data_IF_637129789680
#
_entry.id   IF_637129789680
#
_cell.length_a   1.000
_cell.length_b   1.000
_cell.length_c   1.000
_cell.angle_alpha   90.00
_cell.angle_beta   90.00
_cell.angle_gamma   90.00
#
_symmetry.space_group_name_H-M   'P 1'
#
loop_
_entity.id
_entity.type
_entity.pdbx_description
1 polymer ?
#
# COMPACT_ATOMS: atom_id res chain seq x y z
N UNK A 1 11.67 -2.90 -14.97
CA UNK A 1 10.60 -1.88 -14.31
C UNK A 1 11.09 -1.42 -12.97
N UNK A 2 11.68 -0.41 -12.47
CA UNK A 2 12.12 0.32 -11.51
C UNK A 2 10.48 0.94 -10.85
N UNK A 3 9.64 0.51 -10.06
CA UNK A 3 8.75 0.66 -9.71
C UNK A 3 8.74 2.13 -8.69
N UNK A 4 7.78 3.10 -8.53
CA UNK A 4 8.12 4.22 -7.80
C UNK A 4 8.08 3.18 -6.04
N UNK A 5 8.81 3.73 -5.26
CA UNK A 5 9.04 3.06 -3.86
C UNK A 5 7.96 4.13 -2.63
N UNK A 6 7.63 4.96 -3.53
CA UNK A 6 6.79 6.24 -2.74
C UNK A 6 5.14 6.20 -2.94
N UNK A 7 4.05 5.35 -2.19
CA UNK A 7 2.85 5.92 -1.91
C UNK A 7 2.35 7.52 -2.19
N UNK A 8 1.38 7.91 -2.86
CA UNK A 8 0.87 8.58 -2.74
C UNK A 8 -0.64 9.01 -2.18
N UNK A 9 -0.91 7.75 -1.48
CA UNK A 9 -2.28 7.84 -0.17
C UNK A 9 -2.13 8.66 0.72
N UNK A 10 -3.10 9.26 1.09
CA UNK A 10 -4.31 9.44 0.60
C UNK A 10 -4.83 10.35 -0.69
N UNK A 11 -3.75 11.27 -1.07
CA UNK A 11 -4.27 12.65 -1.43
C UNK A 11 -3.90 12.28 -3.32
N UNK A 12 -3.28 10.82 -3.53
CA UNK A 12 -3.33 10.46 -5.04
C UNK A 12 -3.12 8.90 -5.29
N UNK A 13 -3.39 8.52 -6.76
CA UNK A 13 -3.57 7.61 -7.05
C UNK A 13 -1.78 7.28 -7.68
N UNK A 14 -1.50 6.02 -6.42
CA UNK A 14 -0.11 5.45 -7.36
C UNK A 14 -0.18 4.41 -8.97
N UNK A 15 0.83 4.86 -9.41
CA UNK A 15 1.59 4.73 -10.51
C UNK A 15 1.07 2.84 -10.69
N UNK A 16 0.32 2.85 -11.53
CA UNK A 16 0.12 1.08 -12.00
C UNK A 16 0.82 0.28 -11.65
N UNK A 17 1.43 -0.54 -10.74
CA UNK A 17 2.07 -1.61 -10.98
C UNK A 17 2.23 -2.48 -12.08
N UNK A 18 2.93 -2.41 -13.07
CA UNK A 18 2.98 -3.52 -14.39
C UNK A 18 3.53 -4.99 -13.81
N UNK A 19 2.89 -6.28 -13.78
CA UNK A 19 3.40 -6.83 -13.74
C UNK A 19 3.17 -7.70 -14.82
N UNK A 20 4.06 -8.79 -15.45
CA UNK A 20 4.18 -9.48 -16.35
C UNK A 20 5.24 -10.39 -16.27
N UNK A 21 5.32 -11.84 -17.07
CA UNK A 21 6.14 -12.69 -16.32
C UNK A 21 7.77 -11.93 -17.51
N UNK A 22 8.85 -12.66 -17.70
CA UNK A 22 9.97 -12.47 -17.81
C UNK A 22 10.06 -13.11 -19.28
N UNK A 23 10.50 -12.56 -20.70
CA UNK A 23 10.53 -13.18 -21.73
C UNK A 23 11.75 -14.56 -21.41
N UNK A 24 12.19 -15.60 -22.34
CA UNK A 24 13.27 -16.30 -22.15
C UNK A 24 14.51 -15.70 -22.50
N UNK A 25 14.27 -14.14 -22.75
CA UNK A 25 15.90 -13.71 -23.18
C UNK A 25 16.39 -12.98 -21.97
N UNK A 26 15.73 -13.30 -20.52
CA UNK A 26 16.18 -12.29 -19.66
C UNK A 26 16.31 -13.20 -18.38
N UNK A 27 15.96 -14.49 -19.07
CA UNK A 27 16.34 -15.83 -17.74
C UNK A 27 17.31 -15.83 -17.06
N UNK A 28 18.20 -15.61 -17.95
CA UNK A 28 20.03 -15.51 -17.16
C UNK A 28 19.80 -14.33 -15.89
N UNK A 29 19.12 -13.37 -15.78
CA UNK A 29 18.97 -12.32 -15.24
C UNK A 29 18.50 -12.32 -13.94
N UNK A 30 17.01 -13.48 -14.27
CA UNK A 30 16.16 -13.37 -13.46
C UNK A 30 17.16 -14.81 -12.37
N UNK A 31 17.76 -15.92 -13.23
CA UNK A 31 18.41 -17.04 -12.40
C UNK A 31 19.69 -16.75 -11.62
N UNK A 32 20.41 -15.36 -11.93
CA UNK A 32 20.89 -14.69 -11.27
C UNK A 32 21.02 -13.70 -9.86
N UNK A 33 19.78 -13.24 -10.61
CA UNK A 33 19.33 -12.55 -8.90
C UNK A 33 18.22 -13.18 -8.02
N UNK A 34 18.02 -14.80 -8.54
CA UNK A 34 17.49 -15.68 -7.27
C UNK A 34 18.50 -16.47 -6.99
N UNK A 35 19.67 -16.73 -7.41
CA UNK A 35 21.16 -16.95 -6.95
C UNK A 35 21.33 -15.86 -5.81
N UNK A 36 21.20 -14.86 -5.73
CA UNK A 36 21.76 -13.62 -4.85
C UNK A 36 20.71 -13.44 -3.50
N UNK A 37 19.91 -13.91 -4.01
CA UNK A 37 18.39 -14.49 -3.01
C UNK A 37 18.81 -15.17 -2.40
N UNK A 38 19.13 -16.46 -2.71
CA UNK A 38 19.48 -17.97 -2.53
C UNK A 38 20.79 -17.56 -1.22
N UNK A 39 21.39 -16.98 -1.35
CA UNK A 39 22.50 -16.75 -0.76
C UNK A 39 22.16 -15.34 0.30
N UNK A 40 21.41 -15.27 0.73
CA UNK A 40 21.08 -13.92 1.19
C UNK A 40 21.69 -12.65 1.30
N UNK A 41 22.14 -12.21 -0.01
CA UNK A 41 23.00 -11.21 -0.72
C UNK A 41 21.75 -10.16 -2.06
N UNK A 42 21.03 -9.48 -0.50
CA UNK A 42 19.94 -8.77 -0.75
C UNK A 42 20.04 -7.08 -1.58
N UNK A 43 21.56 -6.53 -1.11
CA UNK A 43 21.64 -5.59 -1.37
C UNK A 43 22.01 -5.71 -3.04
N UNK A 44 23.01 -6.80 -2.89
CA UNK A 44 23.84 -6.86 -4.09
C UNK A 44 22.68 -7.70 -5.47
N UNK A 45 21.71 -8.45 -5.00
CA UNK A 45 20.76 -8.84 -6.07
C UNK A 45 19.47 -7.28 -6.21
N UNK A 46 19.23 -6.20 -5.27
CA UNK A 46 18.99 -5.35 -5.80
C UNK A 46 19.60 -4.41 -6.73
N UNK A 47 20.86 -4.14 -6.77
CA UNK A 47 21.74 -3.33 -7.04
C UNK A 47 21.78 -4.43 -8.78
N UNK A 48 22.13 -5.41 -8.80
CA UNK A 48 22.07 -6.17 -9.99
C UNK A 48 21.02 -6.04 -11.01
N UNK A 49 20.04 -5.97 -10.03
CA UNK A 49 18.77 -5.84 -11.25
C UNK A 49 18.20 -4.52 -11.42
N UNK A 50 18.71 -3.50 -10.59
CA UNK A 50 18.80 -2.09 -10.98
C UNK A 50 19.12 -1.70 -12.47
N UNK A 51 20.29 -2.77 -12.77
CA UNK A 51 21.02 -2.58 -14.11
C UNK A 51 20.35 -3.10 -15.21
N UNK A 52 19.09 -3.85 -15.07
CA UNK A 52 18.84 -4.70 -16.04
C UNK A 52 17.01 -3.98 -16.31
N UNK A 53 16.58 -3.29 -17.88
CA UNK A 53 15.89 -2.93 -17.79
C UNK A 53 14.72 -3.96 -18.44
N UNK A 54 13.42 -3.76 -18.57
CA UNK A 54 12.21 -4.97 -18.79
C UNK A 54 12.38 -5.82 -18.23
N UNK A 55 13.23 -6.17 -17.40
CA UNK A 55 12.90 -7.28 -16.30
C UNK A 55 11.69 -6.89 -15.12
N UNK A 56 11.02 -7.72 -14.96
CA UNK A 56 9.48 -7.75 -14.02
C UNK A 56 9.89 -8.55 -12.92
N UNK A 57 9.15 -8.59 -12.19
CA UNK A 57 9.31 -9.20 -10.81
C UNK A 57 8.81 -8.69 -9.22
N UNK A 58 8.73 -9.45 -8.46
CA UNK A 58 8.83 -8.94 -6.93
C UNK A 58 10.46 -8.99 -6.36
N UNK A 59 10.45 -7.47 -6.42
CA UNK A 59 12.10 -7.07 -6.21
C UNK A 59 11.36 -5.48 -4.93
N UNK A 60 12.53 -5.53 -4.11
CA UNK A 60 12.70 -4.75 -3.02
C UNK A 60 11.51 -3.19 -2.98
N UNK A 61 11.55 -2.58 -4.33
CA UNK A 61 11.02 -1.28 -4.52
C UNK A 61 9.62 -1.77 -4.33
N UNK A 62 9.08 -2.99 -5.03
CA UNK A 62 7.73 -3.39 -4.80
C UNK A 62 7.23 -3.75 -3.03
N UNK A 63 7.86 -4.45 -2.47
CA UNK A 63 7.91 -4.71 -1.13
C UNK A 63 7.65 -2.87 -0.47
N UNK A 64 8.57 -2.00 -0.86
CA UNK A 64 8.83 -0.79 -0.08
C UNK A 64 7.37 0.00 -0.64
N UNK A 65 6.66 -0.10 -1.63
CA UNK A 65 5.72 0.40 -2.09
C UNK A 65 4.60 0.21 -1.12
N UNK A 66 4.40 -0.97 -0.66
CA UNK A 66 3.44 -1.91 -0.24
C UNK A 66 3.63 -1.30 1.15
N UNK A 67 4.57 -1.51 1.79
CA UNK A 67 5.01 -1.17 3.12
C UNK A 67 4.35 0.37 3.38
N UNK A 68 4.75 1.48 2.50
CA UNK A 68 4.89 2.82 2.68
C UNK A 68 2.80 3.02 2.90
N UNK A 69 2.36 2.09 2.08
CA UNK A 69 0.81 2.10 1.99
C UNK A 69 -0.13 1.76 2.97
N UNK A 70 0.69 0.74 3.86
CA UNK A 70 -0.07 0.49 4.90
C UNK A 70 0.50 1.50 6.00
N UNK A 71 1.74 1.72 6.25
CA UNK A 71 1.77 3.24 7.12
C UNK A 71 1.22 4.03 7.10
N UNK A 72 0.97 4.67 5.67
CA UNK A 72 0.44 5.98 5.80
C UNK A 72 -1.21 5.73 5.78
N UNK A 73 -2.28 4.26 5.34
CA UNK A 73 -3.07 4.28 5.52
C UNK A 73 -3.49 4.23 6.89
N UNK A 74 -2.24 3.65 7.97
CA UNK A 74 -2.45 3.23 9.52
C UNK A 74 -2.41 4.37 10.14
N UNK A 75 -1.42 5.50 9.76
CA UNK A 75 -1.43 6.92 9.86
C UNK A 75 -2.95 8.29 9.64
N UNK A 76 -3.63 7.06 8.45
CA UNK A 76 -4.66 8.54 8.09
C UNK A 76 -5.61 7.80 8.87
N UNK A 77 -5.70 6.65 9.07
CA UNK A 77 -7.06 6.12 10.13
C UNK A 77 -7.38 6.82 11.21
N UNK A 78 -5.74 6.61 12.02
CA UNK A 78 -5.33 6.75 13.61
C UNK A 78 -6.27 8.16 13.81
N UNK A 79 -5.59 9.19 12.64
CA UNK A 79 -6.14 10.66 12.45
C UNK A 79 -7.25 11.25 12.08
N UNK A 80 -7.82 10.17 11.52
CA UNK A 80 -9.26 10.68 10.61
C UNK A 80 -10.50 10.78 12.21
N UNK A 81 -10.70 11.80 11.95
CA UNK A 81 -11.88 12.16 13.35
C UNK A 81 -12.62 10.80 12.62
N UNK A 82 -13.28 10.06 13.81
CA UNK A 82 -14.40 9.55 14.35
C UNK A 82 -15.80 10.38 13.46
N UNK A 83 -16.17 9.71 12.49
CA UNK A 83 -17.63 9.92 12.31
C UNK A 83 -18.70 9.23 12.97
N UNK A 84 -19.46 10.23 14.05
CA UNK A 84 -20.32 9.36 14.77
C UNK A 84 -21.51 9.48 14.02
N UNK A 85 -21.44 8.41 13.38
CA UNK A 85 -22.79 8.12 12.17
C UNK A 85 -24.59 8.16 12.87
N UNK A 86 -24.25 7.82 14.33
CA UNK A 86 -25.56 7.31 15.13
C UNK A 86 -25.64 7.89 16.41
N UNK A 87 -26.59 8.43 16.48
CA UNK A 87 -26.96 8.92 17.92
C UNK A 87 -27.98 7.96 18.53
N UNK A 88 -27.11 7.43 19.19
CA UNK A 88 -28.04 6.36 20.68
C UNK A 88 -28.66 7.07 21.48
N UNK A 89 -30.27 6.66 22.22
CA UNK A 89 -30.66 7.07 23.07
C UNK A 89 -30.43 5.58 23.90
N UNK A 90 -30.38 6.15 25.76
CA UNK A 90 -31.02 5.34 26.21
C UNK A 90 -32.23 5.25 26.70
N UNK A 91 -33.02 4.17 26.67
CA UNK A 91 -34.46 4.34 26.48
C UNK A 91 -34.64 5.03 28.25
N UNK A 92 -33.95 5.56 29.24
CA UNK A 92 -34.59 6.01 30.44
C UNK A 92 -34.18 7.47 30.64
N UNK A 93 -33.17 8.43 29.43
CA UNK A 93 -33.40 9.65 29.47
C UNK A 93 -34.48 10.26 29.01
N UNK A 94 -34.97 11.84 29.74
CA UNK A 94 -35.95 12.39 29.73
C UNK A 94 -35.99 13.21 28.05
N UNK A 95 -36.70 12.73 27.43
CA UNK A 95 -36.53 13.06 25.87
C UNK A 95 -36.27 14.23 25.22
N UNK A 96 -35.35 14.40 25.02
CA UNK A 96 -34.88 15.87 24.00
C UNK A 96 -33.62 14.97 22.80
N UNK A 97 -34.78 15.62 21.29
CA UNK A 97 -34.07 15.31 20.55
C UNK A 97 -32.93 15.89 20.21
N UNK A 98 -31.83 15.26 19.55
CA UNK A 98 -30.75 15.51 19.39
C UNK A 98 -30.47 16.35 18.43
N UNK A 99 -29.57 17.42 18.42
CA UNK A 99 -28.98 18.33 17.64
C UNK A 99 -28.40 17.73 16.36
N UNK A 100 -29.26 17.43 15.39
CA UNK A 100 -28.59 16.44 14.27
C UNK A 100 -28.13 17.23 13.11
N UNK A 101 -26.46 16.91 12.98
CA UNK A 101 -26.30 17.56 12.13
C UNK A 101 -26.04 16.74 10.41
N UNK A 102 -25.80 17.78 9.35
CA UNK A 102 -25.83 16.82 7.82
C UNK A 102 -24.86 15.79 8.02
N UNK A 103 -25.14 14.07 7.46
CA UNK A 103 -24.69 13.24 7.60
C UNK A 103 -24.76 12.19 8.46
N UNK A 104 -25.98 12.36 10.22
CA UNK A 104 -25.63 11.62 10.81
C UNK A 104 -27.29 10.62 10.73
N UNK A 105 -27.05 9.73 11.24
CA UNK A 105 -28.45 8.46 10.91
C UNK A 105 -28.57 8.56 12.37
N UNK A 106 -30.33 8.72 12.30
CA UNK A 106 -30.98 8.06 13.68
C UNK A 106 -31.15 6.50 13.77
N UNK A 107 -31.46 5.67 14.87
CA UNK A 107 -31.23 5.23 15.21
C UNK A 107 -31.98 4.63 16.22
#
# INVERSE_FOLDING_TARGET
MLCNTISYFPDGIDPMIFFQDNDLEHIDIINNYNKLISLGEYTEANDYIKLHDNVYGYFADYFNAIENRIYNLQNYLLNKKPIRQYVCFEANSEQNEPDVSEGMLWL
#
